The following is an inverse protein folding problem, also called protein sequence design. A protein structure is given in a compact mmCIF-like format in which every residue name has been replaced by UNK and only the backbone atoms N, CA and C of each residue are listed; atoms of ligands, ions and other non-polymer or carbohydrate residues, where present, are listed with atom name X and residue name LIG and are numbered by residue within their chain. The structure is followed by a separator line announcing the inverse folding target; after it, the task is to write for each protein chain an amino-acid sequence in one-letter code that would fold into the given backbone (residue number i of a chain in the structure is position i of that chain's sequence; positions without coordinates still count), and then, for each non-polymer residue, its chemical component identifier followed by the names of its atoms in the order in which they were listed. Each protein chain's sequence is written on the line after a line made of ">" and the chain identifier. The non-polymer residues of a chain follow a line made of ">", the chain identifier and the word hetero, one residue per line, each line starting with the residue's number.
data_IF_554077941289
#
_entry.id   IF_554077941289
#
_cell.length_a   1.000
_cell.length_b   1.000
_cell.length_c   1.000
_cell.angle_alpha   90.00
_cell.angle_beta   90.00
_cell.angle_gamma   90.00
#
_symmetry.space_group_name_H-M   'P 1'
#
loop_
_entity.id
_entity.type
_entity.pdbx_description
1 polymer ?
#
# COMPACT_ATOMS: atom_id res chain seq x y z
N UNK A 1 38.46 7.61 37.10
CA UNK A 1 38.28 7.44 35.53
C UNK A 1 36.79 6.23 35.58
N UNK A 2 35.91 6.91 36.01
CA UNK A 2 35.04 5.76 36.57
C UNK A 2 33.37 6.17 35.83
N UNK A 3 33.24 7.37 35.36
CA UNK A 3 31.84 7.87 35.45
C UNK A 3 31.89 8.70 33.89
N UNK A 4 32.53 9.98 34.12
CA UNK A 4 32.57 11.19 33.29
C UNK A 4 33.16 10.85 31.89
N UNK A 5 33.99 9.87 32.00
CA UNK A 5 35.10 9.11 30.63
C UNK A 5 33.65 8.57 29.72
N UNK A 6 32.53 7.67 30.53
CA UNK A 6 31.98 6.62 30.17
C UNK A 6 30.79 7.74 29.18
N UNK A 7 30.16 8.49 30.14
CA UNK A 7 29.28 9.94 29.42
C UNK A 7 29.86 10.22 27.93
N UNK A 8 30.90 11.05 28.45
CA UNK A 8 32.04 11.54 27.19
C UNK A 8 31.97 10.38 25.92
N UNK A 9 32.49 9.45 26.05
CA UNK A 9 32.56 7.82 25.01
C UNK A 9 31.29 7.81 24.67
N UNK A 10 30.41 7.74 25.30
CA UNK A 10 28.76 7.71 24.69
C UNK A 10 27.84 9.24 23.98
N UNK A 11 28.80 10.03 24.15
CA UNK A 11 27.91 11.11 23.75
C UNK A 11 28.87 11.13 22.03
N UNK A 12 30.25 11.05 22.34
CA UNK A 12 31.35 10.82 20.83
C UNK A 12 30.44 9.59 20.23
N UNK A 13 30.09 8.95 20.80
CA UNK A 13 29.47 7.50 20.03
C UNK A 13 28.40 8.19 19.18
N UNK A 14 27.15 8.69 19.91
CA UNK A 14 25.98 9.05 19.40
C UNK A 14 25.90 10.24 18.58
N UNK A 15 27.50 11.39 18.74
CA UNK A 15 27.67 12.43 17.32
C UNK A 15 28.15 11.73 16.19
N UNK A 16 28.99 10.69 16.51
CA UNK A 16 29.66 10.30 15.27
C UNK A 16 28.70 9.57 14.31
N UNK A 17 27.83 8.78 14.75
CA UNK A 17 25.86 8.23 14.68
C UNK A 17 25.46 8.81 13.75
N UNK A 18 25.47 10.08 14.26
CA UNK A 18 23.68 11.54 13.96
C UNK A 18 25.10 11.32 12.35
N UNK A 19 26.30 12.49 13.08
CA UNK A 19 27.41 12.58 11.36
C UNK A 19 26.72 11.89 10.42
N UNK A 20 27.09 10.48 10.72
CA UNK A 20 26.90 9.41 9.80
C UNK A 20 25.41 9.47 9.42
N UNK A 21 24.64 9.51 9.96
CA UNK A 21 23.17 9.45 9.44
C UNK A 21 22.78 10.35 8.77
N UNK A 22 23.67 11.86 9.08
CA UNK A 22 23.87 13.01 8.34
C UNK A 22 23.91 13.15 7.10
N UNK A 23 25.02 12.51 7.01
CA UNK A 23 25.73 12.87 5.76
C UNK A 23 25.16 11.32 4.55
N UNK A 24 24.87 10.18 4.77
CA UNK A 24 23.61 9.43 4.25
C UNK A 24 22.18 10.23 3.84
N UNK A 25 21.72 10.81 4.76
CA UNK A 25 20.74 11.70 4.43
C UNK A 25 20.82 12.86 3.01
N UNK A 26 22.24 13.53 3.11
CA UNK A 26 22.17 14.99 2.66
C UNK A 26 22.72 13.64 0.87
N UNK A 27 23.43 12.62 0.62
CA UNK A 27 23.35 12.08 0.05
C UNK A 27 22.19 11.70 -1.08
N UNK A 28 21.44 10.93 -0.08
CA UNK A 28 20.00 10.38 -0.53
C UNK A 28 19.40 11.74 -1.09
N UNK A 29 18.98 13.10 -0.10
CA UNK A 29 18.61 14.25 -0.62
C UNK A 29 18.86 14.77 -2.21
N UNK A 30 20.62 14.59 -2.33
CA UNK A 30 20.90 15.30 -3.67
C UNK A 30 20.19 14.52 -4.89
N UNK A 31 19.45 13.24 -4.76
CA UNK A 31 19.62 12.19 -5.82
C UNK A 31 17.58 12.75 -6.01
N UNK A 32 16.90 13.46 -5.55
CA UNK A 32 15.64 14.30 -5.26
C UNK A 32 15.89 15.17 -6.20
N UNK A 33 14.68 15.34 -7.29
CA UNK A 33 14.25 16.48 -7.59
C UNK A 33 14.02 17.99 -7.06
N UNK A 34 14.37 18.89 -7.43
CA UNK A 34 14.84 20.10 -6.39
C UNK A 34 13.78 20.48 -5.76
N UNK A 35 12.30 20.54 -6.34
CA UNK A 35 11.35 21.28 -5.43
C UNK A 35 11.24 20.07 -4.06
N UNK A 36 11.80 18.87 -3.90
CA UNK A 36 11.84 18.57 -2.99
C UNK A 36 13.09 18.78 -1.91
N UNK A 37 14.23 19.06 -2.61
CA UNK A 37 15.38 19.61 -1.85
C UNK A 37 15.48 20.69 -0.78
N UNK A 38 14.33 21.43 -1.44
CA UNK A 38 14.31 23.02 -1.01
C UNK A 38 13.68 22.69 0.29
N UNK A 39 12.45 21.65 0.26
CA UNK A 39 11.88 21.49 1.82
C UNK A 39 12.85 20.77 2.83
N UNK A 40 13.78 19.83 2.57
CA UNK A 40 15.11 19.10 3.16
C UNK A 40 15.97 20.02 3.41
N UNK A 41 16.02 20.80 4.14
CA UNK A 41 16.86 22.10 4.79
C UNK A 41 17.81 20.85 5.78
N UNK A 42 19.38 21.75 5.54
CA UNK A 42 20.31 21.12 6.71
C UNK A 42 19.67 20.76 7.97
N UNK A 43 18.71 21.60 8.51
CA UNK A 43 18.05 22.19 9.75
C UNK A 43 17.09 20.38 9.72
N UNK A 44 16.42 20.68 9.40
CA UNK A 44 15.31 19.14 9.39
C UNK A 44 15.71 17.89 9.01
N UNK A 45 17.62 18.08 8.08
CA UNK A 45 18.44 16.15 8.03
C UNK A 45 18.67 15.96 9.33
N UNK A 46 19.00 17.17 9.84
CA UNK A 46 19.75 16.80 11.04
C UNK A 46 18.35 16.06 12.29
N UNK A 47 17.40 17.27 12.26
CA UNK A 47 16.32 16.53 12.89
C UNK A 47 16.09 14.95 12.85
N UNK A 48 15.93 14.51 11.72
CA UNK A 48 15.63 13.33 11.04
C UNK A 48 16.15 12.49 11.58
N UNK A 49 18.05 12.73 11.64
CA UNK A 49 18.82 11.90 11.84
C UNK A 49 18.94 12.16 13.37
N UNK A 50 18.86 12.42 14.30
CA UNK A 50 18.61 12.95 15.71
C UNK A 50 17.51 11.57 15.40
N UNK A 51 16.35 11.55 14.69
CA UNK A 51 15.30 10.65 15.63
C UNK A 51 15.40 8.93 14.95
N UNK A 52 16.53 9.07 14.43
CA UNK A 52 16.85 7.44 13.87
C UNK A 52 18.27 7.13 14.85
N UNK A 53 18.52 7.81 15.88
CA UNK A 53 19.37 7.24 16.35
C UNK A 53 19.75 6.19 17.47
N UNK A 54 18.34 5.80 17.87
CA UNK A 54 18.03 5.02 18.78
C UNK A 54 17.60 3.51 17.78
N UNK A 55 17.50 3.77 16.53
CA UNK A 55 17.03 2.79 15.70
C UNK A 55 15.07 2.30 15.69
N UNK A 56 14.33 2.72 17.29
CA UNK A 56 13.80 2.14 17.15
C UNK A 56 12.50 2.43 15.54
N UNK A 57 12.77 3.95 15.16
CA UNK A 57 12.06 4.19 13.69
C UNK A 57 12.27 3.20 13.04
N UNK A 58 13.12 2.61 12.70
CA UNK A 58 13.59 1.24 12.02
C UNK A 58 12.52 0.47 11.93
N UNK A 59 12.48 -0.35 12.93
CA UNK A 59 11.88 -1.48 13.14
C UNK A 59 10.28 -0.74 13.19
N UNK A 60 9.91 0.36 13.65
CA UNK A 60 8.75 0.47 13.38
C UNK A 60 8.29 0.74 11.85
N UNK A 61 9.37 1.79 11.07
CA UNK A 61 8.76 1.42 9.81
C UNK A 61 8.71 -0.07 9.03
N UNK A 62 9.75 -0.81 9.12
CA UNK A 62 9.82 -2.14 9.07
C UNK A 62 8.51 -3.16 9.47
N UNK A 63 8.09 -2.89 10.34
CA UNK A 63 6.59 -3.74 11.24
C UNK A 63 5.45 -2.70 10.12
N UNK A 64 5.24 -1.33 10.05
CA UNK A 64 4.47 -0.93 9.32
C UNK A 64 4.82 -1.53 7.88
N UNK A 65 5.35 -1.51 7.37
CA UNK A 65 5.62 -1.89 5.86
C UNK A 65 4.89 -3.56 6.07
N UNK A 66 5.44 -4.45 6.98
CA UNK A 66 4.74 -5.67 6.93
C UNK A 66 3.14 -5.63 6.83
N UNK A 67 2.88 -5.32 7.71
CA UNK A 67 1.29 -5.03 8.08
C UNK A 67 0.84 -4.65 6.68
N UNK A 68 1.32 -3.75 5.84
CA UNK A 68 1.00 -3.30 4.90
C UNK A 68 0.81 -4.00 3.57
N UNK A 69 2.16 -5.18 3.48
CA UNK A 69 1.90 -6.13 2.68
C UNK A 69 1.10 -7.24 3.02
N UNK A 70 0.96 -7.33 4.51
CA UNK A 70 -0.28 -8.50 4.35
C UNK A 70 -1.65 -8.08 4.56
N UNK A 71 -1.94 -6.50 4.44
CA UNK A 71 -3.35 -6.21 4.13
C UNK A 71 -3.43 -6.25 2.88
N UNK A 72 -2.56 -5.66 1.94
CA UNK A 72 -2.61 -5.71 0.23
C UNK A 72 -2.96 -7.23 -0.30
N UNK A 73 -2.29 -8.06 0.56
CA UNK A 73 -2.61 -9.82 0.13
C UNK A 73 -4.17 -9.87 0.29
N UNK A 74 -4.21 -9.34 1.74
CA UNK A 74 -5.64 -9.56 1.88
C UNK A 74 -6.87 -9.09 0.90
N UNK A 75 -6.61 -7.91 0.68
CA UNK A 75 -7.42 -7.03 -0.26
C UNK A 75 -7.72 -7.98 -1.71
N UNK A 76 -6.12 -8.01 -2.36
CA UNK A 76 -6.30 -8.64 -3.22
C UNK A 76 -7.17 -10.47 -3.46
N UNK A 77 -6.72 -11.09 -2.47
CA UNK A 77 -7.71 -12.44 -2.36
C UNK A 77 -8.58 -12.08 -1.74
N UNK A 78 -9.47 -11.01 -1.35
CA UNK A 78 -11.02 -10.83 -1.44
C UNK A 78 -11.10 -11.00 -2.92
N UNK A 79 -10.55 -9.53 -3.26
CA UNK A 79 -10.96 -9.71 -4.92
C UNK A 79 -11.01 -10.48 -6.32
N UNK A 80 -9.80 -11.36 -5.67
CA UNK A 80 -9.86 -12.41 -6.64
C UNK A 80 -11.04 -13.58 -6.15
N UNK A 81 -11.42 -13.87 -4.85
CA UNK A 81 -12.42 -14.39 -4.54
C UNK A 81 -13.89 -14.15 -5.36
N UNK A 82 -14.37 -12.96 -5.37
CA UNK A 82 -14.86 -12.40 -5.86
C UNK A 82 -15.23 -12.65 -7.51
N UNK A 83 -13.91 -12.24 -8.35
CA UNK A 83 -14.00 -12.47 -9.64
C UNK A 83 -13.86 -14.02 -9.64
N UNK A 84 -13.43 -15.10 -9.39
CA UNK A 84 -13.68 -16.41 -9.44
C UNK A 84 -15.04 -17.24 -9.06
N UNK A 85 -15.72 -16.17 -8.07
CA UNK A 85 -17.32 -16.37 -7.71
C UNK A 85 -18.42 -16.19 -9.00
N UNK A 86 -17.89 -15.35 -9.45
CA UNK A 86 -18.63 -14.66 -10.64
C UNK A 86 -18.47 -15.31 -11.55
N UNK A 87 -17.20 -15.70 -12.14
CA UNK A 87 -16.79 -16.66 -13.44
C UNK A 87 -17.54 -18.35 -13.40
N UNK A 88 -17.83 -18.54 -12.21
CA UNK A 88 -18.19 -20.19 -11.63
C UNK A 88 -19.28 -20.03 -12.30
N UNK A 89 -19.99 -19.30 -11.29
CA UNK A 89 -21.69 -18.40 -11.56
C UNK A 89 -21.89 -18.57 -13.16
N UNK A 90 -21.22 -17.97 -13.50
CA UNK A 90 -21.64 -17.57 -15.23
C UNK A 90 -21.37 -18.75 -16.29
N UNK A 91 -20.25 -19.48 -15.96
CA UNK A 91 -19.93 -20.68 -16.70
C UNK A 91 -21.10 -21.51 -16.40
N UNK A 92 -21.99 -21.57 -15.09
CA UNK A 92 -22.60 -22.60 -14.60
C UNK A 92 -24.19 -22.12 -15.20
N UNK A 93 -24.37 -21.01 -15.75
CA UNK A 93 -25.57 -20.39 -16.17
C UNK A 93 -25.36 -20.55 -17.82
N UNK A 94 -24.10 -20.44 -18.34
CA UNK A 94 -23.94 -20.71 -19.53
C UNK A 94 -24.40 -21.89 -19.80
N UNK A 95 -23.88 -22.91 -19.17
CA UNK A 95 -23.98 -24.69 -19.39
C UNK A 95 -25.74 -24.73 -19.58
N UNK A 96 -26.33 -24.49 -18.65
CA UNK A 96 -27.36 -24.85 -18.22
C UNK A 96 -28.50 -24.16 -19.28
N UNK A 97 -28.30 -23.02 -19.83
CA UNK A 97 -28.79 -21.99 -20.88
C UNK A 97 -28.26 -23.00 -22.38
N UNK A 98 -27.29 -23.23 -22.98
CA UNK A 98 -26.86 -24.45 -23.78
C UNK A 98 -27.58 -26.07 -23.66
N UNK A 99 -27.58 -26.76 -22.44
CA UNK A 99 -28.64 -27.74 -22.39
C UNK A 99 -30.34 -27.49 -22.38
N UNK A 100 -30.86 -26.45 -22.31
CA UNK A 100 -31.98 -26.04 -22.45
C UNK A 100 -32.18 -25.52 -24.00
N UNK A 101 -30.81 -24.73 -23.98
CA UNK A 101 -31.76 -24.57 -25.96
C UNK A 101 -31.47 -26.09 -26.88
N UNK A 102 -30.41 -26.75 -26.27
CA UNK A 102 -30.49 -28.01 -27.40
C UNK A 102 -31.34 -29.04 -26.79
N UNK A 103 -32.33 -28.80 -25.97
CA UNK A 103 -33.67 -29.41 -25.80
C UNK A 103 -34.83 -28.34 -26.47
N UNK A 104 -34.77 -27.24 -26.38
CA UNK A 104 -35.94 -26.35 -27.14
C UNK A 104 -35.82 -26.44 -28.78
N UNK A 105 -34.31 -27.16 -29.15
CA UNK A 105 -34.47 -26.96 -30.69
C UNK A 105 -35.02 -28.26 -30.75
N UNK A 106 -34.83 -29.43 -30.29
CA UNK A 106 -35.25 -30.70 -30.29
C UNK A 106 -36.97 -30.78 -30.36
N UNK A 107 -37.80 -29.95 -29.19
CA UNK A 107 -39.49 -30.06 -29.39
C UNK A 107 -39.89 -28.83 -29.89
N UNK A 108 -39.64 -27.40 -30.03
CA UNK A 108 -40.38 -26.49 -30.78
C UNK A 108 -39.36 -25.32 -31.28
N UNK A 109 -38.71 -26.19 -32.72
CA UNK A 109 -37.58 -25.01 -33.22
C UNK A 109 -37.91 -23.52 -33.28
N UNK A 110 -39.12 -23.13 -33.19
CA UNK A 110 -39.93 -22.31 -33.53
C UNK A 110 -39.21 -20.99 -32.13
N UNK A 111 -39.74 -21.80 -30.99
CA UNK A 111 -39.56 -20.87 -29.87
C UNK A 111 -37.94 -20.69 -29.52
N UNK A 112 -37.60 -21.90 -30.28
CA UNK A 112 -35.43 -21.88 -29.68
C UNK A 112 -35.34 -20.19 -30.06
N UNK A 113 -35.36 -19.16 -30.93
CA UNK A 113 -34.84 -17.86 -31.01
C UNK A 113 -35.18 -17.44 -30.02
N UNK A 114 -36.92 -17.34 -29.42
CA UNK A 114 -36.85 -16.25 -28.26
C UNK A 114 -36.09 -16.67 -27.04
N UNK A 115 -35.90 -18.06 -26.91
CA UNK A 115 -35.28 -18.96 -25.72
C UNK A 115 -33.70 -18.04 -26.04
N UNK A 116 -33.14 -17.86 -26.87
CA UNK A 116 -31.90 -17.76 -27.30
C UNK A 116 -31.71 -15.93 -26.87
N UNK A 117 -32.67 -15.42 -27.36
CA UNK A 117 -33.04 -13.79 -26.95
C UNK A 117 -33.15 -13.44 -25.81
N UNK A 118 -34.01 -14.21 -24.54
CA UNK A 118 -34.12 -14.10 -23.48
C UNK A 118 -32.46 -14.44 -22.42
N UNK A 119 -32.18 -15.90 -23.17
CA UNK A 119 -30.73 -16.50 -22.14
C UNK A 119 -29.29 -15.23 -22.43
N UNK A 120 -29.58 -14.44 -23.67
CA UNK A 120 -28.59 -13.14 -24.38
C UNK A 120 -28.92 -12.10 -22.96
N UNK A 121 -30.11 -11.29 -22.63
CA UNK A 121 -30.63 -10.96 -21.91
C UNK A 121 -30.01 -11.23 -20.38
N UNK A 122 -30.41 -12.73 -20.51
CA UNK A 122 -29.96 -12.92 -18.75
C UNK A 122 -28.84 -12.99 -18.22
N UNK A 123 -27.70 -13.30 -20.06
CA UNK A 123 -26.09 -13.02 -19.48
C UNK A 123 -25.61 -11.74 -19.23
N UNK A 124 -26.66 -10.95 -20.16
CA UNK A 124 -25.95 -9.58 -19.90
C UNK A 124 -26.60 -8.69 -18.18
N UNK A 125 -27.52 -9.07 -17.94
CA UNK A 125 -28.00 -8.56 -16.83
C UNK A 125 -27.31 -9.02 -15.81
N UNK A 126 -26.63 -10.45 -15.97
CA UNK A 126 -25.53 -11.11 -15.03
C UNK A 126 -24.40 -10.49 -14.98
N UNK A 127 -23.49 -10.11 -16.05
CA UNK A 127 -22.35 -9.41 -16.75
C UNK A 127 -22.68 -8.11 -15.68
N UNK A 128 -23.77 -7.17 -16.02
CA UNK A 128 -23.97 -5.76 -15.25
C UNK A 128 -23.70 -5.84 -13.85
N UNK A 129 -24.17 -6.92 -13.35
CA UNK A 129 -24.52 -7.30 -11.99
C UNK A 129 -23.25 -7.26 -11.03
N UNK A 130 -22.53 -8.28 -12.20
CA UNK A 130 -21.04 -8.80 -12.00
C UNK A 130 -20.50 -7.49 -11.57
N UNK A 131 -20.54 -6.66 -12.69
CA UNK A 131 -19.40 -5.34 -12.87
C UNK A 131 -19.90 -4.39 -11.80
N UNK A 132 -20.91 -4.21 -11.18
CA UNK A 132 -21.66 -3.24 -10.22
C UNK A 132 -21.19 -3.60 -8.70
N UNK A 133 -20.77 -5.28 -8.55
CA UNK A 133 -20.52 -5.41 -7.45
C UNK A 133 -18.78 -5.72 -6.75
N UNK A 134 -18.08 -5.73 -8.59
CA UNK A 134 -16.47 -5.31 -8.78
C UNK A 134 -16.36 -3.84 -8.23
N UNK A 135 -16.62 -3.16 -8.61
CA UNK A 135 -16.55 -1.65 -8.46
C UNK A 135 -17.38 -1.32 -6.96
N UNK A 136 -17.65 -1.86 -6.72
CA UNK A 136 -18.29 -1.59 -5.31
C UNK A 136 -17.09 -2.14 -3.94
N UNK A 137 -16.51 -3.42 -4.59
CA UNK A 137 -15.76 -4.25 -3.76
C UNK A 137 -14.18 -3.31 -4.23
N UNK A 138 -14.08 -2.47 -5.07
CA UNK A 138 -13.36 -2.09 -5.50
C UNK A 138 -12.83 -0.88 -4.97
N UNK A 139 -13.77 0.48 -5.00
CA UNK A 139 -14.03 1.25 -4.10
C UNK A 139 -13.57 1.19 -2.28
N UNK A 140 -14.15 0.25 -2.39
CA UNK A 140 -14.36 -0.50 -0.34
C UNK A 140 -12.54 -0.75 -0.63
N UNK A 141 -11.66 -1.01 -0.82
CA UNK A 141 -10.70 -1.46 -1.00
C UNK A 141 -9.87 -0.39 -1.06
N UNK A 142 -10.14 0.19 -1.80
CA UNK A 142 -9.22 2.18 -2.26
C UNK A 142 -9.68 2.54 -0.71
N UNK A 143 -10.75 2.43 -0.43
CA UNK A 143 -10.83 2.99 1.23
C UNK A 143 -10.09 2.63 2.11
N UNK A 144 -9.83 1.06 1.98
CA UNK A 144 -8.84 0.85 3.03
C UNK A 144 -7.72 0.62 2.96
N UNK A 145 -7.31 0.76 1.93
CA UNK A 145 -5.75 1.45 1.26
C UNK A 145 -5.39 2.55 2.05
N UNK A 146 -6.54 3.50 1.88
CA UNK A 146 -6.45 5.25 2.06
C UNK A 146 -6.25 5.17 3.61
N UNK A 147 -7.28 4.41 4.09
CA UNK A 147 -7.23 4.14 5.97
C UNK A 147 -5.96 3.77 6.04
N UNK A 148 -5.15 3.01 5.60
CA UNK A 148 -3.70 2.09 6.10
C UNK A 148 -2.49 3.42 5.93
N UNK A 149 -2.73 3.89 4.95
CA UNK A 149 -1.71 4.72 4.61
C UNK A 149 -1.87 6.27 5.80
N UNK A 150 -3.60 6.47 6.08
CA UNK A 150 -3.52 7.77 7.87
C UNK A 150 -3.02 6.87 8.82
N UNK A 151 -2.80 5.46 9.00
CA UNK A 151 -2.59 4.85 10.05
C UNK A 151 -1.06 5.14 10.29
N UNK A 152 -0.73 4.76 8.94
CA UNK A 152 1.34 4.56 8.89
C UNK A 152 1.55 6.53 9.21
N UNK A 153 1.07 6.81 8.92
CA UNK A 153 0.80 8.71 8.89
C UNK A 153 0.70 9.13 10.29
N UNK A 154 0.03 8.71 11.23
CA UNK A 154 -0.70 8.84 12.55
C UNK A 154 0.32 8.42 13.77
N UNK A 155 0.93 7.02 13.00
CA UNK A 155 1.89 6.88 13.76
C UNK A 155 3.63 6.84 13.78
N UNK A 156 3.26 7.29 12.83
CA UNK A 156 4.93 7.73 12.70
C UNK A 156 4.93 9.45 12.94
N UNK A 157 3.83 9.91 12.93
CA UNK A 157 3.49 11.55 13.79
C UNK A 157 4.03 11.47 15.35
N UNK A 158 3.16 10.04 16.00
CA UNK A 158 2.94 10.31 17.49
C UNK A 158 4.03 9.79 17.62
N UNK A 159 5.01 9.24 16.99
CA UNK A 159 6.67 8.45 17.34
C UNK A 159 7.26 9.61 17.12
N UNK A 160 6.87 11.02 16.71
CA UNK A 160 7.86 12.26 16.62
C UNK A 160 8.74 12.03 15.12
N UNK A 161 8.81 11.70 14.05
CA UNK A 161 9.06 11.17 13.20
C UNK A 161 9.10 12.85 12.12
N UNK A 162 10.02 13.69 12.24
CA UNK A 162 9.73 15.08 11.18
C UNK A 162 9.64 14.43 10.20
N UNK A 163 8.59 15.00 9.39
CA UNK A 163 8.16 15.41 8.24
C UNK A 163 6.80 14.08 7.93
N UNK A 164 6.33 13.80 9.20
CA UNK A 164 5.24 13.24 8.58
C UNK A 164 4.43 13.65 9.62
N UNK A 165 2.56 13.89 9.06
CA UNK A 165 1.60 14.46 9.67
C UNK A 165 0.44 13.54 8.42
N UNK A 166 -0.73 13.47 9.03
CA UNK A 166 -1.87 13.63 7.93
C UNK A 166 -2.30 14.11 7.34
N UNK A 167 -1.94 13.54 5.73
CA UNK A 167 -2.11 14.38 4.73
C UNK A 167 -2.71 13.46 3.53
N UNK A 168 -3.64 14.09 3.01
CA UNK A 168 -3.82 13.68 1.23
C UNK A 168 -3.47 14.40 0.41
N UNK A 169 -2.55 15.88 0.84
CA UNK A 169 -2.06 16.45 -0.35
C UNK A 169 -0.80 15.46 -1.21
N UNK A 170 -1.13 15.08 -2.48
CA UNK A 170 -0.23 14.58 -3.00
C UNK A 170 1.48 15.15 -3.17
N UNK A 171 1.57 16.37 -3.20
CA UNK A 171 2.44 16.77 -3.14
C UNK A 171 3.56 16.62 -1.75
N UNK A 172 2.88 16.49 -0.85
CA UNK A 172 2.77 15.90 0.82
C UNK A 172 2.99 14.57 0.77
N UNK A 173 2.08 13.65 0.30
CA UNK A 173 2.10 12.10 0.14
C UNK A 173 3.31 11.87 -0.42
N UNK A 174 3.51 12.25 -1.46
CA UNK A 174 5.18 11.89 -2.18
C UNK A 174 6.60 12.57 -1.32
N UNK A 175 6.58 13.60 -0.67
CA UNK A 175 7.72 14.23 0.42
C UNK A 175 7.74 13.13 1.66
N UNK A 176 6.50 12.32 2.34
CA UNK A 176 6.13 11.60 3.04
C UNK A 176 7.18 10.16 2.37
N UNK A 177 6.48 9.70 1.34
CA UNK A 177 7.03 8.43 0.52
C UNK A 177 8.75 8.63 0.38
N UNK A 178 9.29 9.51 0.04
CA UNK A 178 10.76 9.94 -0.09
C UNK A 178 11.40 9.48 1.27
N UNK A 179 10.65 10.10 2.46
CA UNK A 179 11.32 9.74 3.39
C UNK A 179 11.19 8.75 4.06
N UNK A 180 10.16 7.82 4.11
CA UNK A 180 10.30 6.11 4.32
C UNK A 180 11.00 5.68 3.07
N UNK A 181 11.70 5.49 1.94
CA UNK A 181 12.80 5.46 1.54
C UNK A 181 14.10 5.74 1.92
N UNK A 182 14.47 6.59 2.28
CA UNK A 182 15.58 7.39 3.20
C UNK A 182 15.88 5.99 4.28
N UNK A 183 14.92 6.04 5.07
CA UNK A 183 14.59 5.51 6.70
C UNK A 183 15.00 4.17 5.94
N UNK A 184 14.44 3.36 4.89
CA UNK A 184 14.27 1.94 4.71
C UNK A 184 15.61 1.78 4.42
N UNK A 185 16.45 2.93 3.88
CA UNK A 185 17.61 2.52 3.03
C UNK A 185 18.94 2.30 3.92
N UNK A 186 18.60 3.70 4.62
CA UNK A 186 19.81 3.34 6.34
C UNK A 186 19.18 2.04 7.17
N UNK A 187 17.85 2.03 7.33
CA UNK A 187 18.13 0.53 8.23
C UNK A 187 18.50 -0.27 7.28
N UNK A 188 18.73 -0.58 5.78
CA UNK A 188 19.40 -1.45 5.35
C UNK A 188 21.23 -1.54 5.70
N UNK A 189 21.26 -0.55 5.45
CA UNK A 189 23.07 0.22 5.61
C UNK A 189 22.94 -0.34 7.21
N UNK A 190 22.26 0.02 8.20
CA UNK A 190 22.61 -0.59 9.68
C UNK A 190 22.48 -1.67 9.85
N UNK A 191 22.30 -2.49 8.79
CA UNK A 191 22.08 -3.99 9.18
C UNK A 191 21.26 -4.85 9.70
N UNK A 192 19.90 -3.76 9.73
CA UNK A 192 18.65 -3.86 9.63
C UNK A 192 17.61 -4.42 8.61
N UNK A 193 18.00 -5.85 8.72
CA UNK A 193 16.98 -6.45 7.60
C UNK A 193 15.67 -6.62 8.12
#
# INVERSE_FOLDING_TARGET
>A
MSFDENDLMNREFLEERHNTLLNELKLLCNKLPETYQQKMTDSFLSELANSLLDKTVFDIVKNLKDIQVMTENNLLERRMKLIYSHDAIKEKMIERHKEALANEIRVNPRNAEVLRARQIAELEATDKHNENELNLLDMKIIMELDQTVSDQQITLEKVGVPGFSVTNKPADVKLQMHLLEFITILSIKDGIE
#
